data_IF_648711341135
#
_entry.id   IF_648711341135
#
_cell.length_a   1.000
_cell.length_b   1.000
_cell.length_c   1.000
_cell.angle_alpha   90.00
_cell.angle_beta   90.00
_cell.angle_gamma   90.00
#
_symmetry.space_group_name_H-M   'P 1'
#
loop_
_entity.id
_entity.type
_entity.pdbx_description
1 polymer ?
#
# COMPACT_ATOMS: atom_id res chain seq x y z
N UNK A 1 -35.24 11.52 -19.63
CA UNK A 1 -33.70 10.82 -19.91
C UNK A 1 -33.16 12.04 -18.73
N UNK A 2 -32.82 11.24 -18.11
CA UNK A 2 -31.99 12.09 -16.91
C UNK A 2 -30.72 11.22 -16.94
N UNK A 3 -29.67 12.50 -17.24
CA UNK A 3 -28.44 12.07 -17.44
C UNK A 3 -27.84 12.51 -15.94
N UNK A 4 -27.86 11.77 -14.89
CA UNK A 4 -27.35 12.13 -13.59
C UNK A 4 -26.89 11.19 -12.88
N UNK A 5 -25.25 11.12 -12.07
CA UNK A 5 -24.54 10.30 -11.92
C UNK A 5 -23.73 9.53 -11.85
N UNK A 6 -22.90 9.25 -13.13
CA UNK A 6 -21.89 8.52 -13.32
C UNK A 6 -20.70 9.32 -13.08
N UNK A 7 -20.49 10.96 -12.53
CA UNK A 7 -19.55 11.70 -12.24
C UNK A 7 -19.31 11.69 -10.48
N UNK A 8 -20.06 11.18 -9.48
CA UNK A 8 -20.07 11.11 -8.45
C UNK A 8 -19.38 9.63 -7.54
N UNK A 9 -19.27 8.95 -8.37
CA UNK A 9 -18.48 7.43 -7.97
C UNK A 9 -16.97 7.41 -8.61
N UNK A 10 -16.21 8.64 -9.44
CA UNK A 10 -15.22 8.76 -9.68
C UNK A 10 -14.27 8.85 -8.89
N UNK A 11 -13.00 8.29 -8.63
CA UNK A 11 -11.72 8.56 -8.01
C UNK A 11 -11.61 10.12 -8.06
N UNK A 12 -11.40 10.79 -7.29
CA UNK A 12 -11.05 12.50 -7.12
C UNK A 12 -9.63 12.41 -7.52
N UNK A 13 -9.14 13.51 -8.14
CA UNK A 13 -7.90 13.77 -7.84
C UNK A 13 -7.25 14.37 -6.68
N UNK A 14 -6.50 13.86 -5.90
CA UNK A 14 -5.76 14.53 -4.44
C UNK A 14 -4.58 15.29 -4.60
N UNK A 15 -4.81 16.39 -4.49
CA UNK A 15 -3.77 17.51 -4.29
C UNK A 15 -2.63 17.51 -3.52
N UNK A 16 -1.57 18.06 -3.47
CA UNK A 16 -0.50 17.62 -2.59
C UNK A 16 -0.88 18.29 -0.54
N UNK A 17 -1.84 19.38 -1.24
CA UNK A 17 -2.64 20.24 0.34
C UNK A 17 -3.36 18.50 0.99
N UNK A 18 -3.86 17.85 0.71
CA UNK A 18 -4.18 16.30 0.83
C UNK A 18 -3.18 15.41 1.61
N UNK A 19 -2.12 16.11 1.75
CA UNK A 19 -0.94 14.78 2.77
C UNK A 19 -1.28 15.78 3.57
N UNK A 20 -1.31 16.61 4.46
CA UNK A 20 -1.14 16.75 6.10
C UNK A 20 -2.49 15.95 6.71
N UNK A 21 -3.27 15.09 6.06
CA UNK A 21 -4.33 14.27 6.67
C UNK A 21 -3.65 13.03 6.63
N UNK A 22 -3.03 12.70 5.54
CA UNK A 22 -1.99 11.26 5.62
C UNK A 22 -0.34 10.81 6.48
N UNK A 23 -0.11 12.10 6.79
CA UNK A 23 0.80 12.81 7.76
C UNK A 23 0.55 13.48 8.84
N UNK A 24 -0.02 13.41 9.60
CA UNK A 24 -0.67 14.55 10.33
C UNK A 24 -0.10 15.76 10.38
N UNK A 25 0.66 16.67 9.75
CA UNK A 25 1.54 17.77 9.37
C UNK A 25 3.40 17.19 10.38
N UNK A 26 3.23 16.36 10.14
CA UNK A 26 4.66 15.95 11.03
C UNK A 26 4.47 14.19 10.27
N UNK A 27 4.01 13.54 11.46
CA UNK A 27 3.87 12.24 10.79
C UNK A 27 3.03 11.18 11.42
N UNK A 28 1.91 10.23 10.63
CA UNK A 28 0.87 9.63 10.96
C UNK A 28 1.05 7.73 10.72
N UNK A 29 0.87 7.12 11.56
CA UNK A 29 0.89 5.70 11.58
C UNK A 29 -0.25 5.03 11.14
N UNK A 30 -0.06 3.96 10.46
CA UNK A 30 -1.50 3.44 9.74
C UNK A 30 -0.56 1.94 9.52
N UNK A 31 -2.04 1.07 9.50
CA UNK A 31 -1.87 -0.41 9.39
C UNK A 31 -2.44 -0.73 8.19
N UNK A 32 -1.89 -1.56 7.32
CA UNK A 32 -2.64 -2.11 6.25
C UNK A 32 -3.70 -3.02 6.58
N UNK A 33 -4.77 -3.05 6.31
CA UNK A 33 -6.36 -3.84 6.85
C UNK A 33 -6.43 -4.89 5.97
N UNK A 34 -6.67 -4.30 4.60
CA UNK A 34 -7.06 -4.87 3.26
C UNK A 34 -5.92 -4.90 3.03
N UNK A 35 -5.86 -6.15 1.84
CA UNK A 35 -5.17 -6.33 0.22
C UNK A 35 -6.44 -6.74 -0.47
N UNK A 36 -6.11 -6.29 -1.86
CA UNK A 36 -7.14 -6.70 -2.90
C UNK A 36 -6.16 -6.89 -3.79
N UNK A 37 -5.89 -8.13 -4.61
CA UNK A 37 -5.08 -8.66 -5.73
C UNK A 37 -5.80 -9.80 -6.66
N UNK A 38 -6.31 -9.64 -7.82
CA UNK A 38 -7.11 -10.12 -8.41
C UNK A 38 -6.63 -11.05 -9.84
N UNK A 39 -5.02 -10.25 -9.52
CA UNK A 39 -4.53 -11.07 -10.80
C UNK A 39 -3.88 -12.09 -10.50
N UNK A 40 -2.62 -11.68 -8.82
CA UNK A 40 -1.61 -12.85 -8.24
C UNK A 40 -2.57 -13.51 -7.23
N UNK A 41 -1.69 -15.03 -7.14
CA UNK A 41 -1.96 -15.83 -6.22
C UNK A 41 -0.99 -16.27 -5.48
N UNK A 42 -1.14 -17.23 -4.63
CA UNK A 42 0.22 -18.15 -3.75
C UNK A 42 0.81 -18.63 -4.50
N UNK A 43 0.95 -18.77 -5.96
CA UNK A 43 1.92 -19.04 -7.23
C UNK A 43 3.10 -17.85 -7.11
N UNK A 44 2.59 -16.24 -6.85
CA UNK A 44 3.37 -15.36 -7.31
C UNK A 44 4.66 -15.05 -6.39
N UNK A 45 5.40 -15.46 -6.57
CA UNK A 45 6.46 -15.06 -5.80
C UNK A 45 6.72 -13.38 -4.53
N UNK A 46 6.12 -12.53 -5.38
CA UNK A 46 5.37 -11.38 -4.48
C UNK A 46 3.90 -11.25 -4.01
N UNK A 47 3.33 -12.24 -4.10
CA UNK A 47 2.12 -12.07 -3.31
C UNK A 47 1.95 -12.19 -2.10
N UNK A 48 0.95 -11.30 -1.52
CA UNK A 48 0.99 -10.90 -0.28
C UNK A 48 -0.36 -10.68 0.38
N UNK A 49 -1.10 -11.25 1.35
CA UNK A 49 -2.44 -11.21 1.93
C UNK A 49 -2.18 -10.28 3.11
N UNK A 50 -3.50 -9.58 3.47
CA UNK A 50 -3.80 -8.78 4.90
C UNK A 50 -2.96 -9.28 6.00
N UNK A 51 -3.14 -11.14 5.56
CA UNK A 51 -2.53 -11.56 7.22
C UNK A 51 -1.54 -11.52 7.15
N UNK A 52 -0.55 -11.31 6.37
CA UNK A 52 0.44 -11.52 6.69
C UNK A 52 1.15 -9.83 7.24
N UNK A 53 0.67 -8.67 6.89
CA UNK A 53 0.80 -7.38 6.93
C UNK A 53 0.33 -6.61 7.83
N UNK A 54 -0.62 -7.19 7.88
CA UNK A 54 -2.07 -6.31 9.15
C UNK A 54 -1.10 -6.02 10.68
N UNK A 55 0.24 -7.03 10.65
CA UNK A 55 0.85 -6.56 12.07
C UNK A 55 2.25 -5.53 12.22
N UNK A 56 2.37 -5.04 10.69
CA UNK A 56 3.25 -4.16 10.19
C UNK A 56 2.05 -2.60 10.54
N UNK A 57 3.59 -1.69 10.79
CA UNK A 57 2.93 -0.69 10.92
C UNK A 57 4.07 0.71 10.34
N UNK A 58 2.94 1.51 8.87
CA UNK A 58 3.23 2.16 8.62
C UNK A 58 3.53 3.59 9.08
N UNK A 59 4.58 4.34 9.14
CA UNK A 59 4.56 5.41 9.23
C UNK A 59 4.33 6.75 8.58
N UNK A 60 4.16 7.89 7.96
CA UNK A 60 3.97 8.18 7.00
C UNK A 60 4.48 9.64 7.52
N UNK A 61 5.47 10.34 6.49
CA UNK A 61 6.41 11.44 7.14
C UNK A 61 5.92 12.31 6.00
N UNK A 62 6.50 13.54 6.67
CA UNK A 62 6.02 15.05 6.10
C UNK A 62 6.66 15.37 5.03
N UNK A 63 7.89 14.65 4.91
CA UNK A 63 8.76 14.55 3.79
C UNK A 63 8.53 13.37 2.67
N UNK A 64 7.12 13.01 2.38
CA UNK A 64 6.87 11.67 1.45
C UNK A 64 7.92 10.19 2.23
N UNK A 65 8.25 10.11 2.59
CA UNK A 65 9.31 8.86 3.13
C UNK A 65 8.13 8.13 4.35
N UNK A 66 7.96 6.94 3.95
CA UNK A 66 6.99 5.81 4.74
C UNK A 66 8.30 5.02 5.54
N UNK A 67 8.08 5.18 7.00
CA UNK A 67 8.74 3.91 8.05
C UNK A 67 8.25 2.87 8.23
N UNK A 68 8.35 1.78 7.58
CA UNK A 68 7.71 0.36 8.15
C UNK A 68 8.20 -0.31 9.30
N UNK A 69 7.67 -0.67 10.24
CA UNK A 69 8.04 -1.73 11.35
C UNK A 69 7.20 -2.63 11.37
N UNK A 70 8.55 -3.55 10.84
CA UNK A 70 7.78 -5.16 10.55
C UNK A 70 7.04 -5.74 11.57
N UNK A 71 6.19 -6.77 11.48
CA UNK A 71 5.45 -7.03 12.43
C UNK A 71 6.36 -8.63 12.33
N UNK A 72 5.66 -9.33 13.11
CA UNK A 72 6.32 -11.08 13.49
C UNK A 72 6.26 -12.08 12.32
N UNK A 73 4.78 -11.62 11.59
CA UNK A 73 4.27 -12.63 10.34
C UNK A 73 4.82 -12.26 8.85
N UNK A 74 5.82 -13.36 8.53
CA UNK A 74 6.60 -13.03 7.47
C UNK A 74 4.45 -13.45 6.21
N UNK A 75 5.41 -12.51 5.13
CA UNK A 75 4.48 -12.85 3.49
C UNK A 75 4.83 -13.96 2.81
N UNK A 76 6.52 -14.08 3.24
CA UNK A 76 7.03 -14.92 1.90
C UNK A 76 7.74 -15.84 2.32
N UNK A 77 7.34 -16.59 3.43
CA UNK A 77 7.20 -18.07 4.27
C UNK A 77 6.79 -19.09 3.13
N UNK A 78 6.19 -19.24 2.38
CA UNK A 78 5.74 -20.78 1.10
C UNK A 78 6.81 -20.48 0.01
N UNK A 79 7.49 -19.55 0.14
CA UNK A 79 8.71 -20.03 -0.90
C UNK A 79 10.07 -20.18 0.36
N UNK A 80 9.93 -21.11 1.33
CA UNK A 80 10.85 -21.57 1.81
C UNK A 80 10.70 -23.49 1.38
N UNK A 81 11.61 -23.44 -0.15
CA UNK A 81 11.58 -25.02 -0.76
C UNK A 81 12.64 -25.27 -0.43
N UNK A 82 12.75 -26.58 -0.47
CA UNK A 82 14.57 -27.20 -0.96
C UNK A 82 15.51 -26.27 -0.44
N UNK A 83 16.49 -25.47 -1.22
CA UNK A 83 17.67 -25.06 -0.69
C UNK A 83 17.39 -23.81 -0.13
N UNK A 84 16.52 -22.58 -0.23
CA UNK A 84 15.93 -21.70 -0.11
C UNK A 84 14.97 -21.72 0.63
N UNK A 85 15.43 -20.25 1.97
CA UNK A 85 14.60 -19.83 2.72
C UNK A 85 14.69 -18.11 2.69
N UNK A 86 13.10 -17.74 2.82
CA UNK A 86 12.62 -16.29 2.90
C UNK A 86 12.84 -15.55 3.64
N UNK A 87 14.34 -15.39 4.59
CA UNK A 87 14.78 -15.28 5.83
C UNK A 87 14.74 -13.77 5.84
N UNK A 88 14.77 -13.27 5.15
CA UNK A 88 14.20 -11.40 5.54
C UNK A 88 13.35 -10.82 4.77
N UNK A 89 12.06 -10.30 5.23
CA UNK A 89 11.47 -9.53 4.57
C UNK A 89 12.14 -7.92 3.67
N UNK A 90 11.70 -7.38 2.49
CA UNK A 90 12.34 -6.10 2.04
C UNK A 90 10.91 -5.30 1.76
N UNK A 91 10.18 -4.42 2.87
CA UNK A 91 8.58 -3.78 2.31
C UNK A 91 9.53 -2.34 2.56
N UNK A 92 8.79 -1.74 0.93
CA UNK A 92 9.31 -0.19 0.75
C UNK A 92 8.38 0.69 0.72
N UNK A 93 7.78 1.76 1.02
CA UNK A 93 7.19 2.91 1.05
C UNK A 93 7.18 4.43 0.60
N UNK A 94 6.96 4.64 -0.17
CA UNK A 94 7.56 6.36 -0.75
C UNK A 94 6.04 7.21 -1.28
N UNK A 95 5.55 8.32 -0.62
CA UNK A 95 4.46 9.00 -1.13
C UNK A 95 5.11 9.72 -2.67
N UNK A 96 4.02 9.88 -3.65
CA UNK A 96 4.81 10.55 -4.91
C UNK A 96 3.89 11.65 -5.69
N UNK A 97 3.97 12.56 -6.34
CA UNK A 97 3.08 13.11 -6.66
C UNK A 97 3.32 12.61 -8.27
N UNK A 98 2.04 12.68 -8.89
CA UNK A 98 2.09 12.28 -10.46
C UNK A 98 1.20 12.71 -11.32
N UNK A 99 1.60 12.78 -12.54
CA UNK A 99 -0.05 13.59 -13.49
C UNK A 99 0.14 15.05 -13.74
N UNK A 100 -1.16 15.63 -14.50
CA UNK A 100 -1.31 16.61 -14.73
C UNK A 100 -2.93 17.18 -14.77
N UNK A 101 -3.48 17.44 -14.14
CA UNK A 101 -2.52 17.81 -12.82
C UNK A 101 -2.46 16.78 -11.70
N UNK A 102 -1.19 16.91 -11.18
CA UNK A 102 -0.56 16.06 -10.00
C UNK A 102 -1.55 15.34 -8.98
N UNK A 103 -1.62 14.29 -8.70
CA UNK A 103 -2.58 13.07 -7.50
C UNK A 103 -0.99 12.41 -6.76
N UNK A 104 -1.61 12.22 -5.53
CA UNK A 104 -0.69 11.18 -4.70
C UNK A 104 -0.86 10.12 -5.27
N UNK A 105 0.54 9.54 -5.23
CA UNK A 105 0.56 7.86 -5.30
C UNK A 105 1.52 7.27 -4.29
N UNK A 106 1.26 5.89 -4.24
CA UNK A 106 2.30 5.06 -3.20
C UNK A 106 2.85 4.13 -3.94
N UNK A 107 4.24 4.56 -4.29
CA UNK A 107 5.59 3.85 -4.13
C UNK A 107 5.37 2.47 -3.58
N UNK A 108 5.15 1.63 -3.65
CA UNK A 108 5.28 0.62 -2.68
C UNK A 108 6.02 -1.04 -3.65
N UNK A 109 7.32 -1.38 -2.38
CA UNK A 109 7.72 -2.10 -2.84
C UNK A 109 7.75 -3.39 -1.88
N UNK A 110 8.23 -5.01 -2.90
CA UNK A 110 7.95 -6.11 -1.88
C UNK A 110 9.12 -6.51 -1.95
N UNK A 111 9.77 -7.77 -1.69
CA UNK A 111 10.69 -7.92 -1.81
C UNK A 111 11.18 -9.24 0.03
N UNK A 112 12.33 -9.99 -0.60
CA UNK A 112 12.67 -10.93 0.41
C UNK A 112 13.78 -11.36 -0.04
N UNK A 113 14.72 -11.87 0.92
CA UNK A 113 16.29 -12.59 0.74
C UNK A 113 16.29 -13.48 1.92
N UNK A 114 17.22 -14.62 1.62
CA UNK A 114 17.96 -15.88 2.56
C UNK A 114 19.00 -15.16 3.31
N UNK A 115 18.90 -15.60 4.00
CA UNK A 115 19.76 -14.97 5.47
C UNK A 115 21.41 -14.59 4.94
N UNK A 116 21.94 -15.04 4.21
CA UNK A 116 23.14 -14.69 3.65
C UNK A 116 23.15 -13.83 2.27
N UNK A 117 21.95 -13.22 1.95
CA UNK A 117 22.07 -12.15 1.14
C UNK A 117 22.27 -12.84 -0.63
N UNK A 118 22.43 -13.87 -0.50
CA UNK A 118 22.86 -14.40 -1.96
C UNK A 118 21.62 -14.40 -3.38
N UNK A 119 20.16 -15.00 -2.55
CA UNK A 119 19.28 -14.93 -3.57
C UNK A 119 18.05 -14.11 -2.78
N UNK A 120 17.80 -13.09 -4.09
CA UNK A 120 16.63 -12.31 -3.57
C UNK A 120 15.66 -11.85 -4.75
N UNK A 121 14.93 -11.50 -4.20
CA UNK A 121 13.74 -10.90 -5.27
C UNK A 121 12.91 -9.62 -4.48
N UNK A 122 12.76 -8.32 -5.37
CA UNK A 122 12.04 -7.44 -4.99
C UNK A 122 11.12 -7.06 -6.18
N UNK A 123 9.86 -6.75 -6.38
CA UNK A 123 9.02 -5.79 -7.09
C UNK A 123 8.95 -4.48 -6.88
N UNK A 124 8.32 -3.32 -7.76
CA UNK A 124 8.17 -2.48 -6.96
C UNK A 124 6.63 -1.74 -7.77
N UNK A 125 5.48 -1.35 -7.45
CA UNK A 125 4.30 -1.24 -8.04
C UNK A 125 3.93 0.42 -7.97
N UNK A 126 3.19 1.24 -8.21
CA UNK A 126 2.68 2.74 -7.48
C UNK A 126 0.92 2.77 -8.05
N UNK A 127 0.34 2.85 -6.86
CA UNK A 127 -0.72 2.86 -6.50
C UNK A 127 -1.04 4.04 -6.37
N UNK A 128 -2.24 4.58 -7.14
CA UNK A 128 -2.97 5.88 -6.95
C UNK A 128 -3.52 5.93 -5.91
N UNK A 129 -3.74 7.57 -5.39
CA UNK A 129 -4.75 7.59 -3.79
C UNK A 129 -6.01 7.29 -4.10
N UNK A 130 -6.88 6.87 -3.55
CA UNK A 130 -8.24 6.51 -4.48
C UNK A 130 -9.55 7.03 -3.30
N UNK A 131 -9.04 6.93 -2.36
CA UNK A 131 -9.85 7.60 -1.01
C UNK A 131 -8.77 7.60 -0.06
N UNK A 132 -9.37 9.07 0.81
CA UNK A 132 -8.93 9.36 1.66
C UNK A 132 -10.07 10.14 2.84
N UNK A 133 -9.81 9.89 4.07
CA UNK A 133 -10.27 10.46 5.36
C UNK A 133 -9.22 10.28 6.67
N UNK A 134 -10.07 11.08 7.53
CA UNK A 134 -9.49 11.18 8.56
C UNK A 134 -8.58 9.65 9.35
N UNK A 135 -9.59 8.54 8.72
CA UNK A 135 -9.12 7.33 9.58
C UNK A 135 -8.87 6.04 8.45
N UNK A 136 -9.36 6.49 7.11
CA UNK A 136 -9.22 5.43 6.07
C UNK A 136 -8.30 5.98 4.67
N UNK A 137 -7.34 5.65 3.88
CA UNK A 137 -6.73 5.64 2.64
C UNK A 137 -6.90 4.88 2.33
N UNK A 138 -7.13 4.47 0.69
CA UNK A 138 -7.00 3.26 -0.01
C UNK A 138 -6.26 3.89 -1.31
N UNK A 139 -5.10 2.62 -1.22
CA UNK A 139 -4.00 2.92 -3.02
C UNK A 139 -4.55 2.23 -3.86
N UNK A 140 -4.82 2.38 -4.96
CA UNK A 140 -5.24 1.43 -5.58
C UNK A 140 -4.62 1.54 -7.45
N UNK A 141 -4.33 0.42 -8.14
CA UNK A 141 -4.30 0.54 -9.77
C UNK A 141 -5.45 0.57 -10.29
N UNK A 142 -6.63 1.44 -9.57
CA UNK A 142 -7.85 1.25 -10.47
C UNK A 142 -7.70 1.04 -12.39
N UNK A 143 -8.10 0.51 -12.96
CA UNK A 143 -8.58 0.89 -14.06
C UNK A 143 -9.77 1.21 -14.51
N UNK A 144 -10.54 0.98 -13.89
CA UNK A 144 -12.30 1.79 -14.11
C UNK A 144 -12.03 3.01 -13.77
N UNK A 145 -11.30 3.64 -12.50
CA UNK A 145 -11.55 5.21 -12.50
C UNK A 145 -12.62 5.07 -11.19
N UNK A 146 -13.29 4.48 -10.44
CA UNK A 146 -14.47 4.24 -9.84
C UNK A 146 -13.92 3.57 -8.45
N UNK A 147 -14.65 4.40 -7.48
CA UNK A 147 -14.42 3.94 -6.05
C UNK A 147 -15.52 2.92 -5.88
N UNK A 148 -14.36 1.96 -4.84
CA UNK A 148 -14.71 0.94 -4.33
C UNK A 148 -14.82 -0.15 -5.45
N UNK A 149 -14.42 0.28 -6.83
CA UNK A 149 -13.96 -1.06 -7.64
C UNK A 149 -12.70 -1.48 -7.76
N UNK A 150 -12.26 -1.92 -7.13
CA UNK A 150 -10.87 -2.28 -6.64
C UNK A 150 -10.40 -3.70 -7.38
N UNK A 151 -9.72 -3.88 -8.16
CA UNK A 151 -9.25 -5.03 -8.50
C UNK A 151 -7.53 -5.48 -7.90
N UNK A 152 -6.82 -4.48 -7.63
CA UNK A 152 -5.64 -3.76 -7.00
C UNK A 152 -5.37 -2.95 -6.23
N UNK A 153 -5.29 -3.17 -4.92
CA UNK A 153 -5.33 -2.37 -4.03
C UNK A 153 -5.08 -2.39 -2.36
N UNK A 154 -4.27 -1.69 -1.79
CA UNK A 154 -3.89 -1.10 -0.43
C UNK A 154 -5.02 -0.68 0.50
N UNK A 155 -5.45 -1.07 1.22
CA UNK A 155 -6.48 -0.02 2.33
C UNK A 155 -5.84 -0.36 4.02
N UNK A 156 -5.75 0.83 3.98
CA UNK A 156 -4.91 1.60 5.57
C UNK A 156 -6.09 2.12 6.42
N UNK A 157 -5.96 1.67 7.73
CA UNK A 157 -6.28 2.42 9.09
C UNK A 157 -5.83 3.03 9.58
N UNK A 158 -6.29 4.29 10.20
CA UNK A 158 -5.18 5.12 10.61
C UNK A 158 -5.08 4.15 12.18
N UNK A 159 -3.71 4.29 12.62
CA UNK A 159 -3.54 4.39 14.64
C UNK A 159 -3.78 5.30 15.28
N UNK A 160 -5.01 4.98 16.05
CA UNK A 160 -5.05 5.77 16.86
C UNK A 160 -4.23 5.58 17.81
N UNK A 161 -3.70 7.25 18.24
CA UNK A 161 -2.64 7.07 19.48
C UNK A 161 -3.73 7.60 20.44
N UNK A 162 -4.15 6.48 21.67
CA UNK A 162 -4.41 6.41 23.14
C UNK A 162 -4.37 7.51 23.60
N UNK A 163 -4.29 8.58 23.79
CA UNK A 163 -4.31 9.94 25.09
C UNK A 163 -4.06 9.03 25.89
#
# INVERSE_FOLDING_TARGET
MNCANDDENRIPNFPESNMSLIHGDSQKSWRLVEVIDDYSDETDDFFITADCVSDDVYTFMANKEVEITYGKVLCFDHLDEGLFSADHEQFSATLKMIGDPESIYLSFGRGYANEDHTVFGSTFSSYRLSELSEDRMVFSHSNSGIIGDYHEAYIFEAIEVLE
#
